data_IF_376376901653
#
_entry.id   IF_376376901653
#
_cell.length_a   1.000
_cell.length_b   1.000
_cell.length_c   1.000
_cell.angle_alpha   90.00
_cell.angle_beta   90.00
_cell.angle_gamma   90.00
#
_symmetry.space_group_name_H-M   'P 1'
#
loop_
_entity.id
_entity.type
_entity.pdbx_description
1 polymer ?
#
# COMPACT_ATOMS: atom_id res chain seq x y z
N UNK A 1 -41.51 -3.03 -2.91
CA UNK A 1 -40.77 -2.38 -3.52
C UNK A 1 -39.82 -2.98 -4.28
N UNK A 2 -39.49 -2.92 -5.48
CA UNK A 2 -38.73 -3.81 -6.10
C UNK A 2 -37.18 -3.26 -5.76
N UNK A 3 -36.16 -4.22 -5.57
CA UNK A 3 -34.69 -3.48 -5.56
C UNK A 3 -34.24 -2.61 -6.65
N UNK A 4 -33.70 -1.80 -6.74
CA UNK A 4 -33.20 -0.60 -8.04
C UNK A 4 -32.26 -1.76 -8.41
N UNK A 5 -31.92 -1.79 -9.66
CA UNK A 5 -30.73 -2.22 -10.39
C UNK A 5 -29.43 -1.78 -9.97
N UNK A 6 -28.63 -2.41 -9.79
CA UNK A 6 -27.29 -2.67 -8.99
C UNK A 6 -26.73 -2.02 -10.54
N UNK A 7 -26.48 -1.04 -10.78
CA UNK A 7 -25.66 -0.47 -11.58
C UNK A 7 -24.05 -1.20 -11.86
N UNK A 8 -23.95 -1.94 -12.77
CA UNK A 8 -22.76 -2.45 -13.08
C UNK A 8 -21.71 -1.23 -13.28
N UNK A 9 -21.48 -1.38 -11.90
CA UNK A 9 -19.85 -0.55 -12.01
C UNK A 9 -18.56 -0.68 -12.48
N UNK A 10 -18.27 -0.01 -13.90
CA UNK A 10 -17.17 -0.21 -14.61
C UNK A 10 -16.09 -1.12 -13.60
N UNK A 11 -15.84 -2.46 -14.38
CA UNK A 11 -14.93 -3.67 -13.96
C UNK A 11 -14.12 -2.62 -12.69
N UNK A 12 -13.94 -2.64 -11.14
CA UNK A 12 -13.65 -1.87 -10.08
C UNK A 12 -12.54 -2.05 -10.79
N UNK A 13 -11.54 -0.85 -10.93
CA UNK A 13 -10.14 -0.87 -10.57
C UNK A 13 -9.58 -1.22 -9.31
N UNK A 14 -8.54 -1.56 -8.81
CA UNK A 14 -8.21 -2.72 -7.78
C UNK A 14 -8.13 -1.30 -6.72
N UNK A 15 -9.13 -1.80 -5.66
CA UNK A 15 -8.77 -0.34 -4.52
C UNK A 15 -8.16 -0.98 -3.46
N UNK A 16 -7.01 -0.38 -3.46
CA UNK A 16 -6.09 -0.47 -2.43
C UNK A 16 -6.57 0.21 -1.27
N UNK A 17 -6.92 -0.63 -0.21
CA UNK A 17 -7.07 0.21 1.45
C UNK A 17 -5.99 0.03 2.10
N UNK A 18 -5.48 0.81 3.19
CA UNK A 18 -5.08 0.74 4.02
C UNK A 18 -5.82 0.99 5.29
N UNK A 19 -6.05 0.04 5.93
CA UNK A 19 -6.99 0.19 7.47
C UNK A 19 -6.24 0.27 8.42
N UNK A 20 -6.78 0.72 9.75
CA UNK A 20 -6.03 0.77 10.94
C UNK A 20 -6.28 -0.34 11.81
N UNK A 21 -7.23 -0.99 11.05
CA UNK A 21 -7.36 -2.92 11.72
C UNK A 21 -6.04 -3.69 11.25
N UNK A 22 -5.01 -3.34 10.22
CA UNK A 22 -4.07 -3.98 9.85
C UNK A 22 -3.08 -3.64 10.84
N UNK A 23 -3.20 -2.74 11.68
CA UNK A 23 -1.96 -2.20 12.92
C UNK A 23 -1.07 -1.49 12.43
N UNK A 24 -0.45 -1.73 11.24
CA UNK A 24 0.69 -1.44 10.98
C UNK A 24 0.21 -1.95 9.47
N UNK A 25 1.51 -0.30 8.86
CA UNK A 25 1.80 0.32 7.39
C UNK A 25 2.40 -1.48 6.63
N UNK A 26 3.40 -1.98 7.21
CA UNK A 26 3.54 -3.61 7.37
C UNK A 26 2.76 -4.35 6.61
N UNK A 27 1.55 -4.54 7.67
CA UNK A 27 0.48 -5.55 7.57
C UNK A 27 0.13 -5.31 6.22
N UNK A 28 -0.33 -4.11 5.70
CA UNK A 28 -1.12 -3.50 4.67
C UNK A 28 -0.61 -3.63 3.61
N UNK A 29 0.94 -3.51 3.60
CA UNK A 29 1.82 -3.81 2.25
C UNK A 29 1.79 -5.52 1.92
N UNK A 30 1.91 -6.30 2.90
CA UNK A 30 2.46 -7.76 3.03
C UNK A 30 0.94 -7.78 2.18
N UNK A 31 -0.41 -7.53 2.46
CA UNK A 31 -1.37 -7.54 1.97
C UNK A 31 -1.35 -7.31 0.87
N UNK A 32 -0.86 -6.48 0.65
CA UNK A 32 -0.96 -5.78 -0.87
C UNK A 32 -0.20 -6.06 -1.86
N UNK A 33 0.72 -6.65 -1.41
CA UNK A 33 1.90 -7.74 -2.22
C UNK A 33 1.87 -8.89 -2.32
N UNK A 34 1.07 -9.71 -1.77
CA UNK A 34 0.31 -10.79 -1.30
C UNK A 34 -0.87 -10.90 -2.81
N UNK A 35 -2.01 -9.96 -2.39
CA UNK A 35 -2.67 -10.01 -3.74
C UNK A 35 -2.25 -9.22 -5.04
N UNK A 36 -0.93 -8.65 -5.26
CA UNK A 36 -0.91 -8.60 -6.06
C UNK A 36 0.26 -9.58 -6.99
N UNK A 37 0.87 -10.63 -5.75
CA UNK A 37 1.52 -11.54 -6.70
C UNK A 37 3.15 -11.15 -6.28
N UNK A 38 3.50 -9.87 -5.58
CA UNK A 38 4.20 -9.51 -4.96
C UNK A 38 5.01 -9.85 -3.84
N UNK A 39 6.20 -9.63 -3.21
CA UNK A 39 7.13 -10.03 -2.03
C UNK A 39 7.23 -9.11 -1.26
N UNK A 40 7.06 -8.32 -0.36
CA UNK A 40 7.44 -7.28 0.98
C UNK A 40 8.82 -7.63 1.55
N UNK A 41 9.30 -6.45 1.33
CA UNK A 41 11.00 -6.76 1.99
C UNK A 41 10.87 -5.15 2.74
N UNK A 42 10.62 -5.72 4.33
CA UNK A 42 10.62 -4.62 5.08
C UNK A 42 11.92 -4.58 5.79
N UNK A 43 12.66 -3.68 5.05
CA UNK A 43 14.04 -3.00 5.93
C UNK A 43 13.98 -2.48 7.18
N UNK A 44 12.93 -1.26 7.34
CA UNK A 44 12.92 -0.53 8.54
C UNK A 44 13.08 -1.20 9.78
N UNK A 45 13.59 -0.67 10.43
CA UNK A 45 13.79 -1.38 12.05
C UNK A 45 12.21 -0.82 12.80
N UNK A 46 12.22 0.38 12.22
CA UNK A 46 10.54 0.66 12.79
C UNK A 46 9.17 0.73 12.26
N UNK A 47 8.32 -0.22 12.72
CA UNK A 47 7.15 -0.25 12.10
C UNK A 47 6.27 0.95 12.39
N UNK A 48 5.10 1.11 11.18
CA UNK A 48 4.58 2.50 11.60
C UNK A 48 2.96 2.07 11.75
N UNK A 49 2.81 2.37 12.99
CA UNK A 49 0.96 2.13 13.31
C UNK A 49 0.22 3.15 12.18
N UNK A 50 -0.79 2.11 11.63
CA UNK A 50 -1.67 2.91 10.66
C UNK A 50 -2.66 3.49 11.63
N UNK A 51 -2.69 4.16 11.30
CA UNK A 51 -3.51 5.39 12.45
C UNK A 51 -4.80 6.24 11.57
N UNK A 52 -4.69 6.17 10.50
CA UNK A 52 -5.71 6.53 9.24
C UNK A 52 -5.94 4.93 8.50
N UNK A 53 -7.43 5.41 8.27
CA UNK A 53 -7.97 4.39 6.66
C UNK A 53 -7.32 5.62 5.29
N UNK A 54 -6.37 4.84 4.74
CA UNK A 54 -6.20 4.96 3.33
C UNK A 54 -7.09 4.35 1.66
N UNK A 55 -7.65 4.86 1.48
CA UNK A 55 -7.80 4.27 0.14
C UNK A 55 -7.18 4.71 -1.01
N UNK A 56 -7.01 4.21 -1.61
CA UNK A 56 -6.14 4.68 -3.63
C UNK A 56 -6.93 3.74 -3.96
N UNK A 57 -7.53 4.09 -5.10
CA UNK A 57 -7.94 3.57 -6.97
C UNK A 57 -6.68 4.02 -7.53
N UNK A 58 -6.62 2.91 -7.77
CA UNK A 58 -5.87 2.54 -9.41
C UNK A 58 -4.72 1.25 -9.40
N UNK A 59 -3.45 1.33 -9.74
CA UNK A 59 -2.57 0.25 -9.82
C UNK A 59 -1.84 0.50 -8.05
N UNK A 60 -1.51 -1.20 -8.31
CA UNK A 60 -0.71 -1.33 -6.86
C UNK A 60 0.73 -0.76 -6.81
N UNK A 61 1.37 -0.23 -8.10
CA UNK A 61 2.49 0.99 -8.21
C UNK A 61 1.83 2.10 -7.50
N UNK A 62 0.68 2.61 -8.47
CA UNK A 62 0.16 4.35 -7.98
C UNK A 62 -0.36 4.17 -6.34
N UNK A 63 -0.63 2.52 -5.65
CA UNK A 63 -1.02 3.00 -4.06
C UNK A 63 0.10 2.41 -3.47
N UNK A 64 1.20 2.31 -3.84
CA UNK A 64 2.27 2.14 -3.12
C UNK A 64 2.92 3.49 -2.76
N UNK A 65 3.10 3.91 -4.57
CA UNK A 65 3.57 5.72 -4.37
C UNK A 65 3.17 6.59 -3.60
N UNK A 66 2.02 5.98 -3.08
CA UNK A 66 0.60 7.18 -2.74
C UNK A 66 1.06 6.90 -1.53
N UNK A 67 1.22 5.56 -0.43
CA UNK A 67 1.70 5.60 0.46
C UNK A 67 3.21 5.74 0.82
N UNK A 68 4.11 5.69 0.05
CA UNK A 68 5.42 5.91 0.03
C UNK A 68 5.36 7.90 0.47
N UNK A 69 5.06 8.63 -0.34
CA UNK A 69 4.66 9.96 -0.53
C UNK A 69 4.52 10.30 0.60
N UNK A 70 3.37 9.37 0.87
CA UNK A 70 2.79 9.71 2.36
C UNK A 70 3.82 9.78 3.78
N UNK A 71 4.39 8.76 3.39
CA UNK A 71 5.18 8.05 4.33
C UNK A 71 6.67 9.39 4.67
N UNK A 72 7.15 9.66 3.48
CA UNK A 72 8.15 10.50 2.90
C UNK A 72 7.84 12.02 3.68
N UNK A 73 6.36 12.32 3.81
CA UNK A 73 5.82 13.76 4.66
C UNK A 73 5.94 13.28 6.05
N UNK A 74 5.90 12.13 6.53
CA UNK A 74 6.00 11.92 7.85
C UNK A 74 7.58 12.24 8.43
N UNK A 75 8.03 12.34 9.81
CA UNK A 75 9.34 12.60 10.12
C UNK A 75 10.30 11.81 9.92
N UNK A 76 10.15 10.64 9.53
CA UNK A 76 11.23 10.12 9.14
C UNK A 76 11.05 9.63 7.78
N UNK A 77 12.09 9.72 7.16
CA UNK A 77 11.83 9.70 5.24
C UNK A 77 11.97 8.27 4.97
N UNK A 78 10.90 7.99 4.00
CA UNK A 78 10.57 6.45 3.95
C UNK A 78 10.57 6.45 2.50
N UNK A 79 11.66 5.14 1.70
CA UNK A 79 11.27 5.32 0.15
C UNK A 79 11.10 3.78 0.40
N UNK A 80 9.77 3.71 -1.01
CA UNK A 80 9.53 2.40 -1.22
C UNK A 80 10.35 2.41 -2.73
N UNK A 81 10.86 0.88 -2.89
CA UNK A 81 11.74 0.75 -4.12
C UNK A 81 10.92 -0.65 -4.37
N UNK A 82 10.47 -0.67 -5.97
CA UNK A 82 9.55 -1.87 -6.51
C UNK A 82 10.49 -2.51 -7.39
N UNK A 83 11.12 -3.84 -7.53
CA UNK A 83 11.71 -3.95 -8.20
C UNK A 83 10.88 -5.25 -9.26
N UNK A 84 10.53 -4.49 -10.45
CA UNK A 84 9.69 -5.33 -11.43
C UNK A 84 10.21 -6.71 -11.89
N UNK A 85 11.26 -6.63 -11.73
CA UNK A 85 12.15 -8.19 -12.27
C UNK A 85 12.16 -9.30 -11.15
N UNK A 86 11.86 -9.45 -10.29
CA UNK A 86 11.63 -10.40 -9.17
C UNK A 86 10.48 -9.66 -8.72
N UNK A 87 9.54 -9.30 -8.37
CA UNK A 87 8.62 -8.61 -8.00
C UNK A 87 8.48 -8.49 -6.16
N UNK A 88 9.19 -7.68 -6.26
CA UNK A 88 9.76 -7.24 -4.51
C UNK A 88 9.29 -6.45 -4.50
N UNK A 89 8.54 -5.62 -3.17
CA UNK A 89 8.82 -3.79 -2.85
C UNK A 89 9.75 -4.20 -1.47
N UNK A 90 10.56 -3.55 -1.59
CA UNK A 90 11.32 -3.06 -0.54
C UNK A 90 10.77 -1.89 -0.22
N UNK A 91 10.71 -1.60 1.38
CA UNK A 91 10.80 -0.34 1.89
C UNK A 91 11.55 -0.36 2.91
N UNK A 92 12.38 0.97 2.62
CA UNK A 92 13.71 1.29 3.33
C UNK A 92 13.72 2.37 3.86
N UNK A 93 14.99 3.12 4.70
CA UNK A 93 14.55 4.23 5.08
C UNK A 93 15.37 5.03 4.40
N UNK A 94 15.20 6.36 3.92
CA UNK A 94 15.59 7.51 2.67
C UNK A 94 17.31 7.91 3.43
N UNK A 95 17.73 7.70 4.70
CA UNK A 95 18.93 7.99 5.42
C UNK A 95 19.89 6.61 5.63
N UNK A 96 19.15 5.54 4.79
CA UNK A 96 20.71 4.26 5.01
C UNK A 96 20.73 3.70 4.08
N UNK A 97 21.49 4.80 3.31
CA UNK A 97 22.08 4.31 2.00
C UNK A 97 23.95 4.11 2.21
#
# INVERSE_FOLDING_TARGET
>A
MPPAPVKAAPPPLPTWEILPRDRSVRTALERWTASAGWQLSWELAVDYPVVARTSISGTFETAVEAVAQSLERAEVPVKAVMYRGNRVLRIVAKGSE
#
